data_IF_735098705146
#
_entry.id   IF_735098705146
#
_cell.length_a   1.000
_cell.length_b   1.000
_cell.length_c   1.000
_cell.angle_alpha   90.00
_cell.angle_beta   90.00
_cell.angle_gamma   90.00
#
_symmetry.space_group_name_H-M   'P 1'
#
loop_
_entity.id
_entity.type
_entity.pdbx_description
1 polymer ?
#
# COMPACT_ATOMS: atom_id res chain seq x y z
N UNK A 1 4.98 2.29 7.58
CA UNK A 1 4.08 1.91 6.66
C UNK A 1 4.61 2.39 4.86
N UNK A 2 5.61 3.31 4.86
CA UNK A 2 6.37 3.85 3.73
C UNK A 2 7.27 2.90 3.38
N UNK A 3 8.27 2.60 4.33
CA UNK A 3 9.42 1.82 4.59
C UNK A 3 8.97 0.28 3.48
N UNK A 4 7.87 -0.33 4.21
CA UNK A 4 7.28 -1.18 3.29
C UNK A 4 6.72 -1.34 1.69
N UNK A 5 6.59 -0.29 1.21
CA UNK A 5 5.53 -0.19 0.03
C UNK A 5 6.46 -0.06 -1.28
N UNK A 6 7.76 0.67 -0.73
CA UNK A 6 8.90 0.66 -2.37
C UNK A 6 9.72 0.78 -1.77
N UNK A 7 11.03 0.82 -2.72
CA UNK A 7 12.21 0.75 -2.65
C UNK A 7 12.88 2.21 -3.39
N UNK A 8 12.18 2.60 -3.88
CA UNK A 8 12.44 3.90 -4.59
C UNK A 8 12.27 4.91 -4.19
N UNK A 9 13.31 5.98 -3.68
CA UNK A 9 13.39 7.16 -2.79
C UNK A 9 12.02 8.48 -3.49
N UNK A 10 12.26 8.43 -4.57
CA UNK A 10 11.39 9.28 -5.26
C UNK A 10 10.12 8.87 -5.37
N UNK A 11 9.15 7.85 -4.82
CA UNK A 11 8.11 7.54 -4.80
C UNK A 11 7.43 7.65 -3.08
N UNK A 12 8.17 7.42 -2.58
CA UNK A 12 8.18 7.80 -0.96
C UNK A 12 7.34 7.89 -0.29
N UNK A 13 7.15 9.56 -1.32
CA UNK A 13 6.74 11.15 -0.86
C UNK A 13 5.03 10.83 -1.55
N UNK A 14 5.46 10.45 -2.23
CA UNK A 14 4.02 10.51 -3.77
C UNK A 14 2.84 9.49 -2.48
N UNK A 15 3.57 7.81 -2.15
CA UNK A 15 3.31 6.87 -1.67
C UNK A 15 2.60 7.38 0.22
N UNK A 16 3.60 8.37 0.61
CA UNK A 16 3.17 8.94 1.60
C UNK A 16 1.51 9.75 1.48
N UNK A 17 1.47 10.34 0.41
CA UNK A 17 0.35 11.16 0.04
C UNK A 17 -1.02 10.65 0.06
N UNK A 18 -0.26 9.15 -0.23
CA UNK A 18 -1.78 8.61 -0.38
C UNK A 18 -2.69 8.06 0.70
N UNK A 19 -1.92 7.64 1.72
CA UNK A 19 -2.14 7.31 3.50
C UNK A 19 -2.16 8.35 3.57
N UNK A 20 -1.97 9.62 3.59
CA UNK A 20 -2.31 11.23 4.57
C UNK A 20 -3.65 11.16 3.93
N UNK A 21 -4.02 11.15 2.58
CA UNK A 21 -5.11 11.39 1.51
C UNK A 21 -6.33 10.52 2.32
N UNK A 22 -5.78 9.55 2.55
CA UNK A 22 -6.82 8.01 3.03
C UNK A 22 -7.47 8.58 4.48
N UNK A 23 -6.40 8.62 5.32
CA UNK A 23 -6.41 9.10 6.68
C UNK A 23 -7.48 10.12 6.69
N UNK A 24 -7.37 11.18 5.77
CA UNK A 24 -7.88 12.50 5.86
C UNK A 24 -9.81 12.31 5.10
N UNK A 25 -10.26 11.37 4.60
CA UNK A 25 -10.94 11.08 4.35
C UNK A 25 -11.94 10.23 4.95
N UNK A 26 -11.03 9.05 6.08
CA UNK A 26 -11.56 8.27 6.82
C UNK A 26 -11.91 6.80 6.19
N UNK A 27 -10.89 6.46 5.31
CA UNK A 27 -10.73 5.27 4.27
C UNK A 27 -9.63 4.39 4.84
N UNK A 28 -10.23 3.27 4.91
CA UNK A 28 -8.81 2.19 5.13
C UNK A 28 -8.09 1.95 4.27
N UNK A 29 -6.74 2.00 5.02
CA UNK A 29 -5.43 2.19 4.54
C UNK A 29 -5.16 0.89 3.32
N UNK A 30 -5.73 -0.33 4.16
CA UNK A 30 -5.61 -1.51 2.98
C UNK A 30 -4.71 -1.90 2.44
N UNK A 31 -3.25 -2.13 3.31
CA UNK A 31 -1.64 -2.12 2.96
C UNK A 31 -1.42 -3.41 3.30
N UNK A 32 -0.97 -4.42 2.41
CA UNK A 32 -0.89 -5.68 2.43
C UNK A 32 0.61 -5.68 3.51
N UNK A 33 1.14 -4.85 4.19
CA UNK A 33 2.46 -5.55 5.13
C UNK A 33 1.88 -5.21 6.43
N UNK A 34 0.74 -4.65 6.72
CA UNK A 34 0.32 -4.30 7.97
C UNK A 34 -0.42 -5.91 8.22
N UNK A 35 -1.23 -6.57 7.33
CA UNK A 35 -1.58 -7.93 7.23
C UNK A 35 -0.35 -9.07 7.51
N UNK A 36 0.61 -8.85 6.53
CA UNK A 36 1.46 -9.89 6.71
C UNK A 36 1.86 -9.79 8.47
N UNK A 37 2.26 -8.46 8.81
CA UNK A 37 3.27 -8.17 10.18
C UNK A 37 1.90 -8.79 11.46
N UNK A 38 0.74 -8.89 10.97
CA UNK A 38 -0.25 -9.55 12.04
C UNK A 38 0.09 -11.12 11.77
N UNK A 39 0.10 -11.59 10.63
CA UNK A 39 0.33 -13.24 10.31
C UNK A 39 1.99 -13.74 11.49
N UNK A 40 1.26 -15.12 12.18
CA UNK A 40 2.73 -15.70 12.66
C UNK A 40 3.08 -16.96 11.59
N UNK A 41 4.30 -17.09 11.43
CA UNK A 41 4.20 -18.11 10.63
C UNK A 41 4.21 -17.75 9.03
N UNK A 42 4.47 -16.82 8.81
CA UNK A 42 4.26 -16.25 7.71
C UNK A 42 5.16 -16.90 6.18
N UNK A 43 3.98 -17.39 4.85
CA UNK A 43 5.00 -18.39 4.04
C UNK A 43 5.43 -17.43 3.31
N UNK A 44 5.64 -16.17 2.77
CA UNK A 44 5.63 -15.25 1.75
C UNK A 44 4.91 -15.27 0.57
N UNK A 45 3.61 -15.60 0.82
CA UNK A 45 2.38 -15.76 -0.04
C UNK A 45 1.18 -14.74 0.59
N UNK A 46 1.18 -14.03 0.33
CA UNK A 46 -0.69 -13.22 1.13
C UNK A 46 -1.86 -14.07 0.48
N UNK A 47 -2.83 -14.25 1.51
CA UNK A 47 -3.89 -14.61 0.54
C UNK A 47 -5.15 -14.07 0.75
N UNK A 48 -6.19 -14.03 -0.07
CA UNK A 48 -7.00 -13.44 -0.13
C UNK A 48 -8.07 -13.85 1.35
N UNK A 49 -8.22 -15.10 2.07
CA UNK A 49 -8.49 -15.61 3.64
C UNK A 49 -7.35 -14.47 4.78
N UNK A 50 -6.17 -14.18 4.28
CA UNK A 50 -5.32 -13.48 4.95
C UNK A 50 -6.21 -11.78 5.31
N UNK A 51 -6.75 -11.48 4.57
CA UNK A 51 -7.07 -10.04 4.59
C UNK A 51 -8.22 -9.80 5.20
N UNK A 52 -8.97 -11.29 5.93
CA UNK A 52 -9.79 -11.10 6.74
C UNK A 52 -9.44 -11.08 8.53
N UNK A 53 -8.00 -11.47 8.55
CA UNK A 53 -7.40 -11.64 9.85
C UNK A 53 -8.16 -10.65 11.12
N UNK A 54 -8.66 -11.23 11.97
CA UNK A 54 -9.12 -10.14 12.72
C UNK A 54 -7.78 -9.84 13.77
N UNK A 55 -6.96 -8.43 13.48
CA UNK A 55 -6.07 -8.04 14.27
C UNK A 55 -6.21 -6.34 14.07
N UNK A 56 -5.65 -5.82 15.19
CA UNK A 56 -5.76 -4.34 15.04
C UNK A 56 -4.87 -3.79 14.12
N UNK A 57 -4.06 -5.10 13.57
CA UNK A 57 -2.73 -4.13 12.16
C UNK A 57 -3.66 -4.59 11.20
N UNK A 58 -4.51 -5.24 11.11
CA UNK A 58 -5.13 -5.10 9.81
C UNK A 58 -6.02 -4.20 9.18
N UNK A 59 -5.44 -3.32 8.13
CA UNK A 59 -5.63 -2.06 7.71
C UNK A 59 -6.72 -2.42 6.60
N UNK A 60 -7.35 -3.88 5.96
CA UNK A 60 -8.53 -4.06 4.92
C UNK A 60 -9.50 -3.77 6.21
N UNK A 61 -9.58 -4.22 7.31
CA UNK A 61 -11.10 -4.86 8.28
C UNK A 61 -10.90 -3.13 9.19
N UNK A 62 -9.52 -2.70 9.61
CA UNK A 62 -9.53 -0.94 10.88
C UNK A 62 -9.67 0.01 10.27
N UNK A 63 -10.10 1.06 10.49
CA UNK A 63 -9.66 2.44 9.69
C UNK A 63 -8.91 3.13 10.48
N UNK A 64 -7.81 4.05 9.93
CA UNK A 64 -6.62 4.48 10.40
C UNK A 64 -5.40 3.75 10.61
N UNK A 65 -4.52 4.50 11.17
CA UNK A 65 -3.09 3.37 11.52
C UNK A 65 -3.31 2.50 12.62
N UNK A 66 -2.26 1.39 12.31
CA UNK A 66 -2.19 0.50 13.25
C UNK A 66 -1.44 1.03 14.16
N UNK A 67 -1.48 -0.09 15.59
CA UNK A 67 -1.44 0.41 17.20
C UNK A 67 -0.01 0.84 17.28
N UNK A 68 0.71 0.46 16.36
CA UNK A 68 1.91 0.88 16.19
C UNK A 68 2.93 0.50 14.99
N UNK A 69 4.18 0.69 15.17
CA UNK A 69 5.34 0.52 13.58
C UNK A 69 4.99 -1.16 13.28
N UNK A 70 5.63 -1.34 12.12
CA UNK A 70 5.76 -2.47 11.73
C UNK A 70 6.89 -3.10 11.13
N UNK A 71 7.94 -1.88 11.11
CA UNK A 71 9.36 -1.90 10.52
C UNK A 71 9.85 -0.59 11.15
N UNK A 72 11.45 -0.67 10.77
CA UNK A 72 12.61 0.12 11.51
C UNK A 72 12.70 0.94 10.40
N UNK A 73 12.04 2.33 10.27
CA UNK A 73 11.82 3.07 8.61
C UNK A 73 13.51 3.84 8.83
N UNK A 74 13.84 3.75 7.80
CA UNK A 74 15.38 4.90 7.08
C UNK A 74 14.59 6.11 7.10
N UNK A 75 15.92 7.12 7.12
CA UNK A 75 15.44 8.19 7.12
C UNK A 75 14.72 9.02 5.91
N UNK A 76 14.85 8.52 4.78
CA UNK A 76 13.83 8.85 3.64
C UNK A 76 12.66 8.48 4.08
N UNK A 77 12.55 7.56 4.60
CA UNK A 77 11.11 7.16 5.04
C UNK A 77 10.26 8.08 6.06
N UNK A 78 11.30 8.37 6.95
CA UNK A 78 10.85 8.89 7.85
C UNK A 78 10.36 10.66 7.45
N UNK A 79 11.17 11.16 6.46
CA UNK A 79 10.67 12.64 5.73
C UNK A 79 9.53 12.21 4.91
N UNK A 80 9.29 11.34 4.56
CA UNK A 80 8.21 11.24 3.07
C UNK A 80 7.28 11.29 4.45
N UNK A 81 7.18 10.64 5.63
CA UNK A 81 5.95 10.72 6.53
C UNK A 81 5.27 12.19 6.88
N UNK A 82 6.17 12.83 7.10
CA UNK A 82 6.47 13.90 7.69
C UNK A 82 6.23 15.30 5.94
N UNK A 83 6.71 14.94 4.84
CA UNK A 83 6.52 15.94 4.04
C UNK A 83 6.27 15.12 2.89
N UNK A 84 4.92 14.80 2.97
CA UNK A 84 4.38 13.87 1.63
C UNK A 84 3.83 15.16 0.76
N UNK A 85 4.08 14.48 -0.96
CA UNK A 85 4.06 15.33 -2.10
C UNK A 85 2.18 15.64 -1.53
N UNK A 86 2.34 16.91 -2.26
CA UNK A 86 1.01 17.73 -2.38
C UNK A 86 0.28 16.89 -3.57
N UNK A 87 -0.67 15.86 -3.76
CA UNK A 87 -1.39 15.41 -4.32
C UNK A 87 -2.30 15.12 -3.86
N UNK A 88 -3.72 14.25 -4.55
CA UNK A 88 -5.24 14.14 -4.37
C UNK A 88 -5.52 12.55 -4.89
N UNK A 89 -4.44 11.96 -4.64
CA UNK A 89 -4.04 10.20 -4.95
C UNK A 89 -4.60 9.48 -4.09
N UNK A 90 -5.88 8.73 -4.76
CA UNK A 90 -5.72 7.90 -3.43
C UNK A 90 -5.59 5.88 -3.22
N UNK A 91 -5.13 5.92 -4.47
CA UNK A 91 -4.74 4.31 -4.88
C UNK A 91 -3.50 4.39 -5.39
N UNK A 92 -2.54 3.49 -4.92
CA UNK A 92 -1.28 2.89 -6.05
C UNK A 92 -1.06 1.68 -6.23
N UNK A 93 -0.75 0.65 -7.28
CA UNK A 93 -0.24 -0.30 -7.71
C UNK A 93 0.46 -0.56 -8.36
N UNK A 94 1.53 -1.72 -8.22
CA UNK A 94 3.23 -2.04 -8.61
C UNK A 94 2.85 -2.15 -10.01
N UNK A 95 3.59 -1.62 -10.79
CA UNK A 95 3.99 -1.51 -12.37
C UNK A 95 4.94 -2.91 -12.49
N UNK A 96 5.48 -3.51 -11.55
CA UNK A 96 6.52 -4.77 -11.79
C UNK A 96 7.95 -4.22 -12.30
N UNK A 97 7.95 -2.83 -12.17
CA UNK A 97 9.30 -3.05 -12.49
C UNK A 97 10.00 -2.19 -11.37
N UNK A 98 9.52 -1.90 -10.33
CA UNK A 98 10.20 -1.32 -9.26
C UNK A 98 9.11 -0.03 -8.94
N UNK A 99 8.65 0.75 -9.25
CA UNK A 99 7.58 1.50 -9.63
C UNK A 99 6.34 1.43 -9.64
N UNK A 100 5.29 2.56 -8.90
CA UNK A 100 4.02 2.43 -8.60
C UNK A 100 3.27 3.43 -10.25
N UNK A 101 1.93 2.75 -9.90
CA UNK A 101 0.78 3.49 -10.78
C UNK A 101 0.09 4.55 -9.78
N UNK A 102 -0.16 5.88 -9.93
CA UNK A 102 -0.89 6.44 -8.73
C UNK A 102 -2.25 7.05 -9.48
N UNK A 103 -3.32 6.53 -8.84
CA UNK A 103 -4.18 7.18 -9.40
C UNK A 103 -5.60 7.55 -8.33
N UNK A 104 -6.59 8.42 -8.57
CA UNK A 104 -7.22 9.01 -8.06
C UNK A 104 -8.77 8.89 -7.49
N UNK A 105 -9.35 7.75 -8.41
CA UNK A 105 -10.45 7.23 -8.35
C UNK A 105 -10.23 5.72 -8.40
N UNK A 106 -11.28 4.91 -8.19
CA UNK A 106 -11.42 3.59 -7.87
C UNK A 106 -11.26 3.05 -10.03
N UNK A 107 -11.97 3.73 -10.50
CA UNK A 107 -12.21 3.14 -11.94
C UNK A 107 -10.30 3.22 -12.64
N UNK A 108 -9.78 4.53 -12.44
CA UNK A 108 -8.20 4.54 -13.02
C UNK A 108 -7.37 3.62 -12.15
N UNK A 109 -7.84 3.49 -11.13
CA UNK A 109 -7.08 2.49 -10.10
C UNK A 109 -7.18 0.85 -11.25
N UNK A 110 -8.15 0.46 -10.91
CA UNK A 110 -8.57 -0.54 -11.43
C UNK A 110 -8.39 -1.11 -13.48
N UNK A 111 -8.36 0.09 -13.76
CA UNK A 111 -7.34 -0.42 -15.03
C UNK A 111 -6.32 -0.41 -14.74
N UNK A 112 -5.33 0.31 -14.05
CA UNK A 112 -4.03 -0.29 -13.65
C UNK A 112 -3.40 -1.45 -13.20
N UNK A 113 -4.46 -1.56 -12.42
CA UNK A 113 -4.47 -3.25 -12.10
C UNK A 113 -4.49 -4.03 -12.76
N UNK A 114 -5.81 -3.86 -13.69
CA UNK A 114 -5.68 -4.47 -15.01
C UNK A 114 -4.52 -4.89 -15.63
N UNK A 115 -3.84 -3.64 -16.22
CA UNK A 115 -2.82 -3.58 -16.86
C UNK A 115 -1.71 -4.38 -16.29
N UNK A 116 -1.26 -3.88 -15.04
CA UNK A 116 -0.03 -4.35 -14.18
C UNK A 116 0.23 -5.61 -13.84
N UNK A 117 -0.89 -5.61 -13.16
CA UNK A 117 -1.07 -7.13 -12.34
C UNK A 117 -1.74 -8.17 -12.74
N UNK A 118 -2.86 -8.11 -13.88
CA UNK A 118 -3.28 -9.50 -14.68
C UNK A 118 -2.83 -9.34 -16.06
N UNK A 119 -1.90 -8.50 -16.38
CA UNK A 119 -1.26 -8.17 -18.06
C UNK A 119 -0.72 -9.70 -18.14
N UNK A 120 0.08 -10.53 -17.28
CA UNK A 120 0.52 -11.73 -17.90
C UNK A 120 -0.12 -12.97 -17.55
N UNK A 121 -1.02 -13.24 -17.03
CA UNK A 121 -1.95 -14.12 -17.51
C UNK A 121 -2.70 -14.01 -18.86
N UNK A 122 -2.65 -13.14 -19.88
CA UNK A 122 -3.38 -12.18 -21.19
C UNK A 122 -1.99 -13.22 -22.30
N UNK A 123 -0.99 -12.43 -21.90
CA UNK A 123 0.08 -13.00 -22.41
C UNK A 123 0.42 -14.60 -22.14
N UNK A 124 -0.33 -15.10 -21.53
CA UNK A 124 -0.10 -17.02 -21.91
C UNK A 124 -1.02 -17.66 -22.30
N UNK A 125 -1.95 -16.86 -22.86
CA UNK A 125 -3.04 -17.31 -23.53
C UNK A 125 -2.83 -17.23 -25.25
#
# INVERSE_FOLDING_TARGET
LIEKETGKDEERKQISAVFHNRLKKNMRLQTDPTVIYAIQDFDGNIRKKDLSIDSPYNTYKYRGLPPGPIANPGLKSIIAALFPTESDHLYFVSRKDGGHQFSTNLVDHNRAVRKYQLRKKRKRL
#
